data_IF_428318845911
#
_entry.id   IF_428318845911
#
_cell.length_a   1.000
_cell.length_b   1.000
_cell.length_c   1.000
_cell.angle_alpha   90.00
_cell.angle_beta   90.00
_cell.angle_gamma   90.00
#
_symmetry.space_group_name_H-M   'P 1'
#
loop_
_entity.id
_entity.type
_entity.pdbx_description
1 polymer ?
#
# COMPACT_ATOMS: atom_id res chain seq x y z
N UNK A 1 7.62 12.26 13.73
CA UNK A 1 8.06 11.12 13.13
C UNK A 1 6.74 10.47 13.16
N UNK A 2 6.28 10.23 11.71
CA UNK A 2 4.74 9.25 11.54
C UNK A 2 5.18 8.46 11.45
N UNK A 3 4.37 7.88 12.58
CA UNK A 3 4.48 6.13 13.12
C UNK A 3 3.10 6.11 12.02
N UNK A 4 3.27 5.87 10.82
CA UNK A 4 2.10 5.20 9.86
C UNK A 4 2.69 3.99 10.44
N UNK A 5 1.44 2.93 10.78
CA UNK A 5 1.52 1.55 10.30
C UNK A 5 1.50 0.90 9.44
N UNK A 6 2.85 0.89 8.47
CA UNK A 6 2.42 0.03 7.43
C UNK A 6 2.32 -1.18 7.77
N UNK A 7 1.47 -1.87 7.32
CA UNK A 7 0.91 -3.20 8.08
C UNK A 7 -0.42 -4.00 8.11
N UNK A 8 -1.44 -3.12 6.97
CA UNK A 8 -2.42 -3.44 7.03
C UNK A 8 -2.88 -3.82 5.30
N UNK A 9 -3.85 -5.00 5.38
CA UNK A 9 -3.52 -5.70 3.95
C UNK A 9 -3.46 -3.92 3.18
N UNK A 10 -4.18 -3.29 3.50
CA UNK A 10 -4.87 -2.39 2.04
C UNK A 10 -4.01 -1.19 2.68
N UNK A 11 -3.55 -0.54 1.73
CA UNK A 11 -3.62 1.05 1.38
C UNK A 11 -4.29 1.47 0.79
N UNK A 12 -4.63 3.02 0.67
CA UNK A 12 -5.72 3.60 -0.11
C UNK A 12 -4.79 3.24 -1.60
N UNK A 13 -3.78 3.52 -1.93
CA UNK A 13 -2.86 2.93 -3.56
C UNK A 13 -3.89 1.77 -3.31
N UNK A 14 -3.40 0.53 -2.73
CA UNK A 14 -3.97 -0.60 -3.43
C UNK A 14 -5.67 -0.62 -3.06
N UNK A 15 -5.91 -0.29 -2.44
CA UNK A 15 -7.80 0.44 -2.51
C UNK A 15 -7.96 0.62 -3.97
N UNK A 16 -7.43 1.87 -4.53
CA UNK A 16 -7.49 2.73 -5.47
C UNK A 16 -7.24 1.92 -6.97
N UNK A 17 -6.06 1.26 -6.86
CA UNK A 17 -5.58 0.47 -7.92
C UNK A 17 -6.79 -0.66 -8.15
N UNK A 18 -7.22 -1.53 -7.33
CA UNK A 18 -8.27 -2.66 -7.36
C UNK A 18 -9.14 -1.79 -7.77
N UNK A 19 -10.26 -1.32 -7.01
CA UNK A 19 -11.10 -0.47 -8.12
C UNK A 19 -11.59 0.68 -9.11
N UNK A 20 -10.18 1.01 -9.06
CA UNK A 20 -10.13 1.96 -10.48
C UNK A 20 -9.49 1.07 -12.08
N UNK A 21 -9.15 -0.24 -11.63
CA UNK A 21 -8.83 -0.85 -13.06
C UNK A 21 -10.36 -1.49 -13.09
N UNK A 22 -11.45 -2.17 -12.20
CA UNK A 22 -12.47 -2.80 -12.10
C UNK A 22 -12.95 -1.62 -12.78
N UNK A 23 -13.31 -0.66 -12.42
CA UNK A 23 -14.23 0.25 -13.06
C UNK A 23 -13.54 0.63 -14.67
N UNK A 24 -12.22 1.02 -14.84
CA UNK A 24 -11.88 0.88 -16.18
C UNK A 24 -12.06 -0.09 -16.92
N UNK A 25 -12.39 -1.53 -16.43
CA UNK A 25 -12.80 -3.00 -17.43
C UNK A 25 -13.76 -3.00 -17.67
N UNK A 26 -14.63 -1.98 -16.95
CA UNK A 26 -16.78 -1.85 -16.58
C UNK A 26 -17.15 -2.85 -15.75
N UNK A 27 -16.35 -3.58 -14.87
CA UNK A 27 -16.83 -4.38 -13.84
C UNK A 27 -16.85 -3.93 -12.46
N UNK A 28 -17.24 -3.16 -12.29
CA UNK A 28 -17.61 -1.75 -11.16
C UNK A 28 -17.59 -0.37 -11.66
N UNK A 29 -19.15 -0.32 -10.97
CA UNK A 29 -19.28 1.76 -11.26
C UNK A 29 -18.22 2.71 -10.67
N UNK A 30 -18.13 3.91 -11.40
CA UNK A 30 -17.32 5.19 -10.26
C UNK A 30 -17.84 4.89 -8.61
N UNK A 31 -19.14 5.07 -8.83
CA UNK A 31 -19.74 5.03 -7.26
C UNK A 31 -19.11 3.69 -6.39
N UNK A 32 -18.58 2.50 -6.51
CA UNK A 32 -17.54 1.73 -6.24
C UNK A 32 -16.39 1.80 -5.51
N UNK A 33 -15.20 2.76 -6.67
CA UNK A 33 -14.26 3.09 -6.38
C UNK A 33 -14.36 4.09 -5.30
N UNK A 34 -15.55 4.97 -5.12
CA UNK A 34 -15.69 6.56 -4.23
C UNK A 34 -15.97 5.88 -3.06
N UNK A 35 -16.92 5.05 -2.70
CA UNK A 35 -17.39 4.18 -1.20
C UNK A 35 -15.99 3.54 -1.17
N UNK A 36 -15.10 2.83 -1.64
CA UNK A 36 -14.34 2.08 -1.46
C UNK A 36 -12.99 3.04 -0.83
N UNK A 37 -12.76 4.32 -1.31
CA UNK A 37 -12.22 5.63 -0.79
C UNK A 37 -12.50 5.94 0.60
N UNK A 38 -14.03 5.92 0.92
CA UNK A 38 -14.33 6.32 1.81
C UNK A 38 -14.35 5.66 3.21
N UNK A 39 -13.59 4.86 3.35
CA UNK A 39 -13.65 3.79 4.34
C UNK A 39 -11.68 4.25 4.51
N UNK A 40 -10.82 5.38 4.11
CA UNK A 40 -9.73 5.91 4.30
C UNK A 40 -10.30 7.03 4.67
N UNK A 41 -10.72 8.12 4.60
CA UNK A 41 -11.41 9.30 4.89
C UNK A 41 -12.29 9.86 4.38
N UNK A 42 -13.34 11.10 5.02
CA UNK A 42 -14.53 11.42 4.79
C UNK A 42 -14.30 12.40 3.15
N UNK A 43 -13.24 12.89 3.31
CA UNK A 43 -12.78 13.55 2.28
C UNK A 43 -11.42 13.15 1.33
N UNK A 44 -11.35 13.41 0.02
CA UNK A 44 -10.20 13.27 -0.93
C UNK A 44 -10.43 14.52 -1.73
N UNK A 45 -8.53 14.79 -2.17
CA UNK A 45 -8.30 15.69 -2.46
C UNK A 45 -7.75 15.70 -3.56
N UNK A 46 -7.46 15.73 -4.74
CA UNK A 46 -6.63 15.41 -5.62
C UNK A 46 -5.92 16.87 -6.69
N UNK A 47 -4.61 16.98 -6.81
CA UNK A 47 -3.30 18.00 -7.08
C UNK A 47 -2.18 17.75 -8.05
N UNK A 48 -2.22 18.26 -9.07
CA UNK A 48 -1.22 18.27 -9.35
C UNK A 48 0.11 18.64 -9.10
N UNK A 49 1.20 18.22 -9.16
CA UNK A 49 2.95 18.41 -8.45
C UNK A 49 3.23 19.40 -9.16
N UNK A 50 3.00 19.30 -10.72
CA UNK A 50 4.07 19.66 -11.70
C UNK A 50 3.14 20.36 -13.16
N UNK A 51 3.19 21.40 -14.04
CA UNK A 51 2.54 21.55 -14.65
C UNK A 51 2.34 20.45 -16.00
N UNK A 52 3.23 19.83 -16.23
CA UNK A 52 2.81 18.03 -17.22
C UNK A 52 2.30 17.30 -16.63
N UNK A 53 2.21 17.27 -15.51
CA UNK A 53 0.87 16.77 -14.73
C UNK A 53 -0.35 16.74 -14.56
N UNK A 54 -0.25 18.19 -14.64
CA UNK A 54 -1.59 18.88 -15.25
C UNK A 54 -1.99 18.55 -16.50
N UNK A 55 -1.44 18.93 -17.50
CA UNK A 55 -1.21 18.81 -19.00
C UNK A 55 -1.76 17.42 -19.05
N UNK A 56 -0.83 16.58 -18.16
CA UNK A 56 -1.84 14.82 -18.40
C UNK A 56 -2.91 14.42 -18.12
N UNK A 57 -3.49 15.23 -17.02
CA UNK A 57 -4.93 14.93 -16.51
C UNK A 57 -5.49 15.94 -16.64
N UNK A 58 -5.67 16.98 -16.94
CA UNK A 58 -6.62 18.21 -16.94
C UNK A 58 -7.17 18.94 -15.86
N UNK A 59 -5.72 18.61 -14.29
CA UNK A 59 -5.73 19.42 -13.43
C UNK A 59 -5.36 20.18 -13.41
N UNK A 60 -6.29 21.47 -12.03
CA UNK A 60 -5.64 22.74 -12.21
C UNK A 60 -4.27 22.50 -11.70
N UNK A 61 -3.60 24.21 -11.96
CA UNK A 61 -2.07 24.69 -12.23
C UNK A 61 -1.69 25.71 -11.94
N UNK A 62 -1.05 26.73 -11.35
CA UNK A 62 -0.33 26.00 -10.25
C UNK A 62 -1.36 26.61 -9.07
N UNK A 63 -2.40 26.52 -9.29
CA UNK A 63 -3.60 26.60 -8.11
C UNK A 63 -3.75 25.24 -7.78
N UNK A 64 -2.71 25.12 -5.95
CA UNK A 64 -2.98 23.99 -5.55
C UNK A 64 -4.30 23.51 -4.43
N UNK A 65 -5.31 24.04 -4.77
CA UNK A 65 -6.66 23.70 -4.09
C UNK A 65 -6.91 22.15 -4.64
N UNK A 66 -7.05 21.72 -3.54
CA UNK A 66 -7.15 20.09 -3.70
C UNK A 66 -8.55 19.82 -4.70
N UNK A 67 -9.02 19.41 -5.80
CA UNK A 67 -10.21 19.11 -6.60
C UNK A 67 -10.50 18.15 -6.15
N UNK A 68 -11.95 18.00 -5.26
CA UNK A 68 -12.73 16.93 -5.01
C UNK A 68 -12.39 15.51 -5.56
N UNK A 69 -13.09 14.39 -4.55
CA UNK A 69 -12.84 12.62 -4.92
C UNK A 69 -13.64 12.57 -6.71
N UNK A 70 -14.07 13.35 -7.39
CA UNK A 70 -14.74 13.25 -8.68
C UNK A 70 -13.66 13.15 -9.67
N UNK A 71 -12.82 14.12 -9.16
CA UNK A 71 -11.78 15.05 -10.17
C UNK A 71 -10.94 13.81 -10.16
N UNK A 72 -10.31 13.17 -9.34
CA UNK A 72 -9.23 11.76 -8.93
C UNK A 72 -9.89 10.64 -9.82
N UNK A 73 -10.92 10.71 -9.87
CA UNK A 73 -11.70 9.32 -10.95
C UNK A 73 -11.37 10.33 -12.37
N UNK A 74 -11.67 11.49 -13.28
CA UNK A 74 -11.68 11.94 -14.17
C UNK A 74 -9.40 12.01 -14.17
N UNK A 75 -9.04 12.45 -13.19
CA UNK A 75 -7.44 12.09 -13.18
C UNK A 75 -7.22 10.41 -14.08
N UNK A 76 -7.78 9.74 -13.13
CA UNK A 76 -7.33 8.43 -13.60
C UNK A 76 -7.78 8.07 -14.87
N UNK A 77 -9.18 8.34 -15.00
CA UNK A 77 -9.34 7.96 -16.91
C UNK A 77 -9.24 8.51 -17.75
N UNK A 78 -8.29 9.80 -17.45
CA UNK A 78 -7.50 10.73 -18.44
C UNK A 78 -6.25 10.25 -18.70
N UNK A 79 -5.58 9.79 -17.55
CA UNK A 79 -3.92 9.77 -17.43
C UNK A 79 -3.69 7.45 -17.79
N UNK A 80 -5.21 7.31 -18.06
CA UNK A 80 -5.34 5.48 -18.38
C UNK A 80 -5.19 5.43 -19.62
N UNK A 81 -6.14 6.51 -20.79
CA UNK A 81 -6.12 6.41 -21.69
C UNK A 81 -7.55 5.90 -22.08
N UNK A 82 -8.05 6.41 -23.53
CA UNK A 82 -9.34 5.50 -24.15
C UNK A 82 -9.42 4.37 -24.35
N UNK A 83 -10.03 3.44 -23.20
CA UNK A 83 -10.75 1.75 -23.52
C UNK A 83 -9.64 1.14 -23.69
N UNK A 84 -8.86 1.05 -22.04
CA UNK A 84 -7.69 0.50 -21.97
C UNK A 84 -7.65 -1.27 -22.03
N UNK A 85 -7.11 -2.06 -22.73
CA UNK A 85 -7.60 -3.31 -22.88
C UNK A 85 -6.89 -4.43 -21.73
N UNK A 86 -6.47 -3.67 -20.79
CA UNK A 86 -5.52 -4.75 -19.17
C UNK A 86 -5.58 -3.49 -18.46
N UNK A 87 -5.11 -3.73 -17.21
CA UNK A 87 -4.61 -3.10 -15.97
C UNK A 87 -3.94 -1.68 -16.44
N UNK A 88 -4.68 -0.42 -16.36
CA UNK A 88 -3.66 0.53 -16.60
C UNK A 88 -3.13 1.29 -15.41
N UNK A 89 -4.06 0.90 -14.32
CA UNK A 89 -3.24 1.79 -12.65
C UNK A 89 -2.74 0.41 -12.16
N UNK A 90 -1.55 0.61 -12.20
CA UNK A 90 -0.57 -0.50 -10.78
C UNK A 90 -0.01 0.55 -9.34
N UNK A 91 0.44 -0.45 -8.55
CA UNK A 91 0.60 0.01 -7.35
C UNK A 91 2.27 -0.20 -7.23
N UNK A 92 2.43 0.41 -6.37
CA UNK A 92 4.31 0.63 -6.05
C UNK A 92 3.94 0.65 -4.43
N UNK A 93 4.88 -0.58 -3.68
CA UNK A 93 4.76 -0.01 -2.15
C UNK A 93 6.65 -0.20 -1.96
N UNK A 94 7.15 1.16 -2.04
CA UNK A 94 8.50 1.17 -2.51
C UNK A 94 9.10 1.18 -0.44
N UNK A 95 10.17 0.73 -0.66
CA UNK A 95 10.82 1.29 1.06
C UNK A 95 11.99 1.44 0.90
N UNK A 96 12.65 2.17 1.58
CA UNK A 96 14.39 2.06 1.89
C UNK A 96 15.20 1.09 1.35
N UNK A 97 15.82 1.04 0.09
CA UNK A 97 16.78 0.02 -0.33
C UNK A 97 15.99 -0.58 -1.40
N UNK A 98 14.54 -0.39 -1.74
CA UNK A 98 13.61 -1.53 -2.71
C UNK A 98 12.91 -0.21 -3.48
N UNK A 99 13.10 0.13 -3.96
CA UNK A 99 11.91 1.16 -4.78
C UNK A 99 11.94 0.38 -5.85
N UNK A 100 11.62 -0.68 -6.79
CA UNK A 100 11.11 -1.37 -7.76
C UNK A 100 10.04 -0.92 -8.52
N UNK A 101 9.64 -0.61 -9.55
CA UNK A 101 8.89 -0.21 -10.05
C UNK A 101 8.60 1.55 -10.39
N UNK A 102 9.59 2.38 -8.82
CA UNK A 102 9.30 3.85 -9.53
C UNK A 102 10.29 4.09 -10.16
N UNK A 103 10.23 5.12 -10.93
CA UNK A 103 11.00 5.98 -11.86
C UNK A 103 12.04 6.87 -10.84
N UNK A 104 13.17 6.22 -11.07
CA UNK A 104 14.32 6.53 -10.24
C UNK A 104 14.72 8.13 -10.71
N UNK A 105 15.53 8.67 -9.43
CA UNK A 105 16.15 9.59 -9.47
C UNK A 105 14.66 11.24 -9.08
N UNK A 106 13.75 10.60 -9.62
CA UNK A 106 12.05 11.85 -9.63
C UNK A 106 11.92 12.23 -8.27
N UNK A 107 11.16 13.27 -8.44
CA UNK A 107 10.64 14.06 -7.27
C UNK A 107 9.33 12.69 -6.44
N UNK A 108 8.56 12.21 -7.69
CA UNK A 108 7.41 11.17 -7.18
C UNK A 108 8.74 9.81 -6.79
N UNK A 109 9.63 9.40 -6.64
CA UNK A 109 10.07 8.09 -6.27
C UNK A 109 10.33 9.05 -4.50
N UNK A 110 10.81 9.82 -4.58
CA UNK A 110 11.26 10.55 -2.69
C UNK A 110 10.09 10.67 -2.09
N UNK A 111 8.78 10.99 -2.64
CA UNK A 111 7.86 10.72 -1.26
C UNK A 111 6.79 9.98 -2.10
N UNK A 112 7.11 8.55 -2.76
CA UNK A 112 6.34 7.84 -2.67
C UNK A 112 7.27 6.53 -1.38
N UNK A 113 8.63 6.74 -1.55
CA UNK A 113 9.28 6.24 -0.83
C UNK A 113 9.20 6.56 0.80
N UNK A 114 8.86 7.80 1.01
CA UNK A 114 8.62 8.43 2.39
C UNK A 114 7.26 8.00 2.63
N UNK A 115 6.49 8.15 2.10
CA UNK A 115 4.60 7.35 2.37
C UNK A 115 4.63 5.81 2.04
N UNK A 116 5.83 4.97 1.43
CA UNK A 116 5.74 3.91 1.29
C UNK A 116 5.04 3.28 0.70
N UNK A 117 3.86 3.99 -0.37
CA UNK A 117 3.26 3.48 -1.33
C UNK A 117 2.68 4.67 -2.37
N UNK A 118 2.61 4.24 -3.22
CA UNK A 118 2.22 5.07 -5.26
C UNK A 118 1.61 4.10 -6.15
N UNK A 119 0.78 4.99 -6.68
CA UNK A 119 0.07 4.36 -8.03
C UNK A 119 1.06 4.96 -9.11
N UNK A 120 0.52 4.37 -10.50
CA UNK A 120 1.38 4.53 -11.64
C UNK A 120 0.02 4.33 -12.79
N UNK A 121 -0.20 5.36 -13.09
CA UNK A 121 -1.26 4.45 -13.97
C UNK A 121 -0.67 5.43 -15.55
N UNK A 122 -0.82 4.29 -16.72
CA UNK A 122 0.12 4.32 -17.45
C UNK A 122 -1.05 4.00 -18.77
N UNK A 123 -0.70 5.07 -20.21
CA UNK A 123 -1.62 4.79 -21.02
C UNK A 123 -0.82 3.81 -21.91
N UNK A 124 -1.72 2.39 -22.07
CA UNK A 124 -1.01 1.49 -22.80
C UNK A 124 -0.13 2.27 -24.26
N UNK A 125 -1.32 3.14 -25.14
CA UNK A 125 -0.92 3.55 -26.24
C UNK A 125 0.63 4.85 -26.42
N UNK A 126 0.04 5.18 -24.92
CA UNK A 126 1.18 6.48 -25.42
C UNK A 126 1.89 6.69 -23.05
N UNK A 127 3.10 5.43 -23.38
CA UNK A 127 3.81 4.86 -22.30
C UNK A 127 4.50 6.55 -22.07
N UNK A 128 4.75 7.18 -22.52
CA UNK A 128 5.18 8.26 -21.80
C UNK A 128 4.56 9.77 -21.57
N UNK A 129 3.44 9.78 -21.21
CA UNK A 129 2.15 10.36 -20.38
C UNK A 129 2.18 10.23 -19.40
N UNK A 130 2.78 8.90 -18.83
CA UNK A 130 2.38 7.96 -17.33
C UNK A 130 2.52 9.23 -16.13
N UNK A 131 1.55 8.91 -15.50
CA UNK A 131 1.27 9.62 -13.98
C UNK A 131 1.73 9.06 -13.23
N UNK A 132 2.22 9.62 -11.77
CA UNK A 132 2.84 8.56 -10.52
C UNK A 132 1.46 9.59 -9.38
N UNK A 133 0.91 8.99 -8.95
CA UNK A 133 -0.10 9.80 -7.52
C UNK A 133 0.31 8.91 -6.10
N UNK A 134 1.13 9.92 -5.63
CA UNK A 134 1.32 9.61 -3.80
C UNK A 134 0.18 9.90 -2.84
N UNK A 135 -0.38 9.40 -1.82
CA UNK A 135 -1.46 9.83 -1.00
C UNK A 135 -1.09 10.51 0.11
N UNK A 136 -1.54 11.25 1.04
CA UNK A 136 -1.20 11.71 1.85
C UNK A 136 -2.57 12.10 2.74
N UNK A 137 -2.42 11.79 4.58
CA UNK A 137 -3.72 12.06 5.19
C UNK A 137 -3.37 13.18 5.89
N UNK A 138 -4.24 13.95 6.07
CA UNK A 138 -4.45 15.09 6.90
C UNK A 138 -5.56 14.80 7.76
N UNK A 139 -5.31 15.27 9.01
CA UNK A 139 -5.20 15.15 10.50
C UNK A 139 -6.31 16.44 10.92
N UNK A 140 -7.20 15.95 11.25
CA UNK A 140 -8.20 17.24 12.59
C UNK A 140 -7.08 17.85 13.66
N UNK A 141 -6.90 18.86 13.62
CA UNK A 141 -6.02 19.68 14.66
C UNK A 141 -6.95 19.92 15.60
N UNK A 142 -8.57 20.03 16.03
CA UNK A 142 -9.60 20.11 16.52
C UNK A 142 -9.50 19.79 18.41
N UNK A 143 -8.59 19.35 18.76
CA UNK A 143 -8.39 19.59 20.36
C UNK A 143 -6.85 20.06 20.68
N UNK A 144 -6.26 20.87 21.30
CA UNK A 144 -5.30 21.04 22.07
C UNK A 144 -4.98 19.86 23.38
N UNK A 145 -5.43 19.03 23.20
CA UNK A 145 -5.56 17.82 23.82
C UNK A 145 -3.95 17.17 23.93
N UNK A 146 -3.30 16.85 24.63
CA UNK A 146 -2.12 16.23 24.19
C UNK A 146 -2.64 14.68 24.83
N UNK A 147 -3.73 14.60 25.08
CA UNK A 147 -4.16 12.89 25.31
C UNK A 147 -5.27 12.69 24.00
N UNK A 148 -5.20 13.45 23.05
CA UNK A 148 -6.21 12.82 21.72
C UNK A 148 -5.48 12.77 20.87
N UNK A 149 -5.81 11.27 20.44
CA UNK A 149 -5.25 10.58 19.18
C UNK A 149 -5.99 11.37 17.87
N UNK A 150 -5.35 11.96 16.69
CA UNK A 150 -5.84 12.79 15.88
C UNK A 150 -6.68 12.16 14.99
N UNK A 151 -8.09 12.12 14.54
CA UNK A 151 -8.64 12.03 13.67
C UNK A 151 -8.64 11.99 12.19
N UNK A 152 -8.32 11.49 11.50
CA UNK A 152 -8.45 11.32 9.55
C UNK A 152 -9.49 12.55 9.26
N UNK A 153 -8.95 13.37 8.79
CA UNK A 153 -9.76 14.47 8.39
C UNK A 153 -10.10 14.48 7.08
N UNK A 154 -8.77 14.33 6.19
CA UNK A 154 -8.79 13.40 4.42
C UNK A 154 -7.91 13.05 3.63
N UNK A 155 -7.93 12.99 2.68
CA UNK A 155 -6.42 12.25 1.86
C UNK A 155 -6.61 12.84 1.05
N UNK A 156 -4.98 13.46 0.83
CA UNK A 156 -4.70 13.99 -0.55
C UNK A 156 -4.20 13.73 -1.09
N UNK A 157 -4.30 13.38 -2.78
CA UNK A 157 -3.76 13.09 -4.02
C UNK A 157 -2.87 13.70 -4.61
N UNK A 158 -1.15 13.73 -4.25
CA UNK A 158 -0.22 14.61 -5.68
C UNK A 158 -0.28 13.70 -6.52
N UNK A 159 -0.26 14.36 -8.09
CA UNK A 159 -0.04 13.75 -9.04
C UNK A 159 1.18 14.24 -9.51
N UNK A 160 1.85 13.36 -10.39
CA UNK A 160 3.35 13.68 -11.12
C UNK A 160 3.32 12.92 -12.19
N UNK A 161 4.38 14.17 -12.99
CA UNK A 161 4.78 13.47 -14.14
C UNK A 161 5.70 12.50 -14.08
N UNK A 162 4.95 11.18 -14.52
CA UNK A 162 6.47 10.14 -13.94
C UNK A 162 6.97 9.98 -15.71
N UNK A 163 8.22 9.49 -15.94
CA UNK A 163 8.88 8.92 -17.05
C UNK A 163 7.91 7.49 -17.51
N UNK A 164 8.34 7.28 -18.82
CA UNK A 164 8.20 6.29 -18.73
C UNK A 164 8.83 4.79 -17.87
N UNK A 165 8.13 4.10 -16.66
CA UNK A 165 9.51 2.91 -16.00
C UNK A 165 9.34 1.81 -16.83
N UNK A 166 10.37 1.14 -16.66
CA UNK A 166 10.41 -0.31 -17.29
C UNK A 166 9.34 -1.29 -16.48
N UNK A 167 8.56 -2.11 -17.10
CA UNK A 167 7.54 -3.12 -16.52
C UNK A 167 8.24 -3.68 -15.55
N UNK A 168 7.30 -3.49 -14.44
CA UNK A 168 7.91 -4.14 -13.05
C UNK A 168 8.23 -5.64 -13.35
N UNK A 169 9.45 -6.73 -12.79
CA UNK A 169 9.10 -8.43 -12.95
C UNK A 169 7.78 -8.74 -12.40
N UNK A 170 7.26 -9.45 -13.23
CA UNK A 170 6.42 -10.48 -13.55
C UNK A 170 6.77 -11.17 -12.00
N UNK A 171 6.11 -11.02 -10.71
CA UNK A 171 6.09 -12.33 -9.67
C UNK A 171 4.66 -13.27 -9.71
N UNK A 172 5.14 -14.70 -9.90
CA UNK A 172 4.10 -14.91 -9.54
C UNK A 172 3.73 -15.42 -8.65
N UNK A 173 1.77 -15.62 -8.25
CA UNK A 173 1.29 -15.85 -7.44
C UNK A 173 1.72 -16.80 -6.46
N UNK A 174 1.79 -17.96 -7.05
CA UNK A 174 2.16 -19.34 -6.80
C UNK A 174 3.53 -19.34 -6.10
N UNK A 175 4.39 -19.02 -6.61
CA UNK A 175 5.92 -18.87 -6.28
C UNK A 175 6.00 -17.77 -5.16
N UNK A 176 5.49 -16.69 -4.89
CA UNK A 176 5.28 -15.36 -3.99
C UNK A 176 4.34 -16.49 -2.57
N UNK A 177 3.53 -16.84 -2.64
CA UNK A 177 2.84 -17.52 -2.24
C UNK A 177 3.62 -18.67 -0.90
N UNK A 178 4.26 -19.22 -2.19
CA UNK A 178 5.33 -20.27 -1.21
C UNK A 178 6.09 -19.59 -0.84
N UNK A 179 7.14 -18.82 -0.87
CA UNK A 179 8.13 -18.00 -0.79
C UNK A 179 7.86 -17.52 0.65
N UNK A 180 6.25 -16.97 0.93
CA UNK A 180 5.74 -16.00 2.03
C UNK A 180 5.81 -17.59 2.70
N UNK A 181 5.30 -18.72 2.68
CA UNK A 181 5.15 -19.53 3.50
C UNK A 181 6.55 -20.03 4.12
N UNK A 182 7.77 -20.38 3.15
CA UNK A 182 9.33 -20.87 3.27
C UNK A 182 9.92 -20.22 4.50
N UNK A 183 9.33 -17.87 3.97
CA UNK A 183 10.04 -17.38 4.89
C UNK A 183 9.26 -16.86 6.40
N UNK A 184 8.36 -17.46 6.68
CA UNK A 184 7.74 -17.59 8.07
C UNK A 184 7.92 -18.80 8.93
N UNK A 185 8.07 -19.85 8.16
CA UNK A 185 8.77 -21.24 8.37
C UNK A 185 10.39 -20.67 9.29
N UNK A 186 11.31 -20.43 8.14
CA UNK A 186 12.03 -20.12 8.59
C UNK A 186 12.35 -18.73 10.02
N UNK A 187 11.53 -18.13 9.81
CA UNK A 187 11.38 -17.05 10.90
C UNK A 187 10.83 -17.47 12.67
N UNK A 188 9.99 -18.50 11.95
CA UNK A 188 9.80 -19.11 13.38
C UNK A 188 10.44 -19.77 13.60
N UNK A 189 11.26 -20.75 12.74
CA UNK A 189 12.55 -21.85 13.42
C UNK A 189 13.49 -20.91 14.04
N UNK A 190 14.06 -19.30 13.62
CA UNK A 190 14.90 -18.23 14.11
C UNK A 190 14.68 -17.94 15.39
N UNK A 191 13.26 -17.93 15.53
CA UNK A 191 13.17 -17.53 16.55
C UNK A 191 12.70 -18.35 17.90
N UNK A 192 12.17 -19.53 17.17
CA UNK A 192 12.69 -20.77 18.58
C UNK A 192 13.11 -21.04 19.18
N UNK A 193 14.66 -21.05 17.89
CA UNK A 193 16.41 -21.53 18.65
C UNK A 193 16.80 -19.91 18.89
N UNK A 194 16.19 -19.23 19.17
CA UNK A 194 16.40 -18.09 20.42
C UNK A 194 15.81 -18.26 21.30
N UNK A 195 14.58 -18.54 21.56
CA UNK A 195 14.16 -18.52 22.78
C UNK A 195 14.40 -20.03 23.71
N UNK A 196 14.69 -20.91 23.42
CA UNK A 196 15.34 -21.97 23.76
C UNK A 196 16.49 -21.74 24.33
N UNK A 197 17.37 -20.44 24.65
CA UNK A 197 18.39 -19.83 25.39
C UNK A 197 17.88 -19.24 26.01
N UNK A 198 16.49 -18.86 26.57
CA UNK A 198 16.41 -17.22 27.55
C UNK A 198 15.25 -18.06 28.41
N UNK A 199 15.18 -17.23 29.38
CA UNK A 199 14.27 -17.50 31.13
C UNK A 199 12.80 -16.24 30.13
N UNK A 200 11.93 -16.44 29.99
CA UNK A 200 11.37 -15.71 29.38
C UNK A 200 10.41 -14.54 30.00
N UNK A 201 10.44 -13.13 29.34
CA UNK A 201 9.62 -12.19 30.02
C UNK A 201 8.38 -12.24 29.24
N UNK A 202 7.69 -12.11 29.89
CA UNK A 202 5.61 -12.11 29.67
C UNK A 202 5.53 -10.97 28.76
N UNK A 203 4.60 -10.90 27.58
CA UNK A 203 4.54 -10.14 26.89
C UNK A 203 2.80 -9.84 27.07
N UNK A 204 2.15 -9.49 27.44
CA UNK A 204 0.41 -9.03 27.23
C UNK A 204 0.10 -9.27 26.31
N UNK A 205 -1.07 -10.52 25.90
CA UNK A 205 -1.53 -10.71 25.08
C UNK A 205 -1.28 -10.12 24.00
N UNK A 206 -0.25 -10.78 22.74
CA UNK A 206 0.34 -10.87 21.69
C UNK A 206 -0.91 -10.77 20.65
N UNK A 207 -1.62 -12.29 20.75
CA UNK A 207 -2.50 -12.41 19.73
C UNK A 207 -4.18 -11.14 19.76
N UNK A 208 -4.23 -10.24 20.66
CA UNK A 208 -4.81 -9.76 21.20
C UNK A 208 -4.56 -8.16 20.08
N UNK A 209 -3.04 -7.92 20.14
CA UNK A 209 -2.94 -6.85 19.46
C UNK A 209 -2.90 -7.24 18.15
N UNK A 210 -2.56 -8.20 17.61
CA UNK A 210 -2.42 -8.26 16.14
C UNK A 210 -3.64 -8.87 15.90
N UNK A 211 -4.82 -9.48 16.36
CA UNK A 211 -5.91 -8.56 16.00
C UNK A 211 -6.46 -7.44 15.59
N UNK A 212 -5.88 -6.58 16.89
CA UNK A 212 -6.40 -4.79 16.99
C UNK A 212 -6.08 -4.23 15.99
N UNK A 213 -4.86 -4.48 15.28
CA UNK A 213 -4.16 -4.25 13.96
C UNK A 213 -4.81 -4.75 12.63
N UNK A 214 -5.21 -6.09 12.66
CA UNK A 214 -6.02 -6.43 11.68
C UNK A 214 -7.47 -5.96 11.67
N UNK A 215 -7.92 -5.60 12.39
CA UNK A 215 -9.39 -4.62 12.96
C UNK A 215 -9.71 -3.74 11.93
N UNK A 216 -8.59 -3.27 11.91
CA UNK A 216 -8.77 -1.75 11.42
C UNK A 216 -8.85 -1.54 9.52
N UNK A 217 -8.12 -3.08 9.11
CA UNK A 217 -7.99 -3.50 7.64
C UNK A 217 -9.88 -4.51 7.34
N UNK A 218 -10.55 -4.07 8.21
CA UNK A 218 -11.72 -4.89 7.91
C UNK A 218 -12.98 -3.90 7.02
N UNK A 219 -12.88 -3.28 6.78
CA UNK A 219 -13.83 -1.52 6.27
C UNK A 219 -13.37 -2.11 4.87
N UNK A 220 -12.67 -2.48 4.50
CA UNK A 220 -11.95 -2.62 3.22
C UNK A 220 -12.40 -4.16 2.16
N UNK A 221 -12.75 -3.75 0.78
CA UNK A 221 -13.56 -5.04 -0.08
C UNK A 221 -13.35 -5.08 -0.99
N UNK A 222 -12.50 -6.43 -1.26
CA UNK A 222 -12.62 -6.45 -2.67
C UNK A 222 -13.61 -6.80 -3.70
N UNK A 223 -13.23 -6.57 -4.59
CA UNK A 223 -14.22 -6.62 -5.86
C UNK A 223 -14.84 -7.76 -5.99
N UNK A 224 -15.69 -8.63 -6.58
CA UNK A 224 -16.52 -9.93 -7.04
C UNK A 224 -15.60 -10.75 -7.62
N UNK A 225 -15.09 -10.46 -8.70
CA UNK A 225 -13.96 -10.53 -9.36
C UNK A 225 -12.96 -10.78 -9.02
N UNK A 226 -12.31 -10.95 -8.10
CA UNK A 226 -11.37 -11.05 -7.16
C UNK A 226 -10.84 -12.73 -6.90
N UNK A 227 -9.69 -13.47 -7.39
CA UNK A 227 -9.54 -14.45 -7.46
C UNK A 227 -9.15 -14.92 -5.68
N UNK A 228 -10.07 -15.90 -5.47
CA UNK A 228 -10.08 -16.37 -3.97
C UNK A 228 -8.47 -16.62 -3.99
N UNK A 229 -7.89 -17.43 -4.26
CA UNK A 229 -6.46 -17.53 -3.93
C UNK A 229 -5.75 -16.30 -3.54
N UNK A 230 -5.72 -15.44 -4.63
CA UNK A 230 -4.93 -13.75 -4.76
C UNK A 230 -5.95 -13.36 -3.23
N UNK A 231 -6.95 -13.11 -3.23
CA UNK A 231 -7.47 -12.90 -1.10
C UNK A 231 -6.98 -13.32 -0.08
N UNK A 232 -6.76 -14.74 -0.31
CA UNK A 232 -6.33 -15.48 0.80
C UNK A 232 -4.39 -15.35 1.06
N UNK A 233 -4.03 -14.57 -0.40
CA UNK A 233 -2.45 -14.56 -0.38
C UNK A 233 -2.22 -13.27 0.15
N UNK A 234 -3.08 -12.11 0.12
CA UNK A 234 -3.45 -10.67 0.17
C UNK A 234 -3.42 -10.79 2.04
N UNK A 235 -4.50 -12.00 2.62
CA UNK A 235 -4.78 -12.10 4.19
C UNK A 235 -3.37 -12.57 4.76
N UNK A 236 -2.56 -13.59 3.79
CA UNK A 236 -1.85 -14.05 4.63
C UNK A 236 -0.97 -13.30 5.12
N UNK A 237 -0.53 -12.36 4.16
CA UNK A 237 0.81 -11.43 4.02
C UNK A 237 0.29 -10.64 4.76
N UNK A 238 -0.81 -9.92 5.07
CA UNK A 238 -1.16 -8.62 6.12
C UNK A 238 -1.28 -9.34 7.54
N UNK A 239 -1.91 -10.63 7.89
CA UNK A 239 -1.22 -11.34 8.92
C UNK A 239 -0.15 -10.81 9.70
N UNK A 240 1.03 -12.12 8.83
CA UNK A 240 2.16 -11.74 9.00
C UNK A 240 2.95 -10.40 9.22
N UNK A 241 2.12 -9.41 8.39
CA UNK A 241 2.70 -8.05 8.58
C UNK A 241 2.22 -7.48 9.87
N UNK A 242 1.14 -7.42 10.54
CA UNK A 242 0.28 -7.48 11.77
C UNK A 242 1.35 -7.81 12.93
N UNK A 243 2.26 -9.43 12.48
CA UNK A 243 3.12 -9.85 14.07
C UNK A 243 4.31 -9.43 13.68
N UNK A 244 4.58 -8.67 12.75
CA UNK A 244 6.24 -7.97 12.41
C UNK A 244 5.86 -6.67 13.14
N UNK A 245 4.95 -6.09 12.73
CA UNK A 245 4.37 -4.58 13.80
C UNK A 245 4.23 -4.94 14.19
N UNK A 246 3.44 -5.52 15.65
CA UNK A 246 3.31 -5.72 16.96
C UNK A 246 4.36 -6.43 17.70
N UNK A 247 5.34 -7.67 16.71
CA UNK A 247 6.63 -7.74 17.53
C UNK A 247 7.64 -6.69 17.24
N UNK A 248 7.80 -5.46 16.32
CA UNK A 248 8.29 -4.53 16.83
C UNK A 248 7.84 -2.80 17.60
N UNK A 249 6.72 -2.91 17.39
CA UNK A 249 6.47 -2.33 18.67
C UNK A 249 6.36 -2.71 20.61
N UNK A 250 5.95 -4.34 19.98
CA UNK A 250 6.06 -4.83 21.96
C UNK A 250 7.30 -4.75 22.55
N UNK A 251 8.66 -4.58 21.72
CA UNK A 251 10.15 -4.34 21.89
C UNK A 251 10.06 -3.68 23.32
N UNK A 252 10.15 -4.59 24.37
CA UNK A 252 10.23 -3.77 25.79
C UNK A 252 11.36 -2.47 25.88
N UNK A 253 10.76 -1.38 26.56
CA UNK A 253 11.86 -0.53 26.77
C UNK A 253 12.59 -0.84 28.26
N UNK A 254 12.34 -2.74 28.87
CA UNK A 254 13.01 -3.89 29.17
C UNK A 254 13.59 -4.57 28.58
N UNK A 255 13.95 -4.70 27.46
CA UNK A 255 14.54 -5.77 27.01
C UNK A 255 16.22 -5.67 27.23
N UNK A 256 16.75 -6.73 28.50
CA UNK A 256 18.02 -6.94 28.55
C UNK A 256 19.03 -7.40 27.77
N UNK A 257 19.56 -6.35 27.34
CA UNK A 257 20.29 -5.59 26.04
C UNK A 257 20.03 -5.78 24.80
N UNK A 258 20.63 -4.83 24.53
CA UNK A 258 20.28 -3.90 22.67
C UNK A 258 20.65 -5.02 21.52
N UNK A 259 21.65 -6.56 21.98
CA UNK A 259 21.99 -7.20 21.09
C UNK A 259 21.12 -8.36 20.60
N UNK A 260 19.70 -8.13 21.77
CA UNK A 260 18.80 -9.83 21.82
C UNK A 260 17.59 -8.90 21.01
N UNK A 261 17.26 -7.59 21.36
CA UNK A 261 16.39 -6.77 20.05
C UNK A 261 17.27 -6.58 18.32
N UNK A 262 18.19 -6.40 18.58
CA UNK A 262 19.00 -6.10 17.08
C UNK A 262 18.84 -7.80 16.42
N UNK A 263 19.50 -8.66 16.67
CA UNK A 263 19.14 -10.32 16.85
C UNK A 263 17.89 -10.71 16.16
N UNK A 264 16.48 -10.05 17.30
CA UNK A 264 15.62 -11.03 16.65
C UNK A 264 14.95 -9.83 15.25
N UNK A 265 15.25 -8.22 15.21
CA UNK A 265 15.22 -7.75 14.40
C UNK A 265 15.61 -8.07 12.57
N UNK A 266 16.94 -8.38 12.89
CA UNK A 266 17.90 -9.22 11.84
C UNK A 266 16.95 -10.47 11.48
N UNK A 267 16.30 -11.41 12.30
CA UNK A 267 16.04 -12.27 11.85
C UNK A 267 14.25 -12.44 10.92
N UNK A 268 13.84 -11.02 11.21
CA UNK A 268 12.09 -10.77 11.10
C UNK A 268 12.69 -9.61 9.44
N UNK A 269 14.12 -9.31 9.29
CA UNK A 269 13.97 -8.14 8.24
C UNK A 269 14.49 -8.75 7.35
N UNK A 270 14.30 -10.25 6.67
CA UNK A 270 13.92 -11.01 5.28
C UNK A 270 12.54 -11.27 4.93
N UNK A 271 11.90 -11.19 5.71
CA UNK A 271 10.11 -11.58 6.08
C UNK A 271 9.57 -10.48 5.76
N UNK A 272 10.37 -9.27 6.10
CA UNK A 272 9.00 -7.97 4.86
C UNK A 272 9.36 -7.41 3.32
N UNK A 273 10.49 -8.13 3.24
CA UNK A 273 10.72 -8.08 1.74
C UNK A 273 9.56 -9.32 0.76
N UNK A 274 9.43 -10.39 1.46
CA UNK A 274 8.43 -11.36 1.25
C UNK A 274 7.25 -11.39 1.22
N UNK A 275 6.77 -10.60 2.24
CA UNK A 275 5.67 -10.10 2.69
C UNK A 275 5.30 -9.19 1.44
N UNK A 276 5.59 -7.95 1.22
CA UNK A 276 5.78 -7.05 0.29
C UNK A 276 5.62 -8.08 -1.21
N UNK A 277 6.45 -8.71 -1.71
CA UNK A 277 6.34 -9.11 -2.23
C UNK A 277 5.18 -10.03 -3.24
N UNK A 278 4.49 -11.19 -1.99
CA UNK A 278 3.57 -11.59 -1.70
C UNK A 278 1.68 -10.29 -1.90
N UNK A 279 2.29 -9.47 -1.24
CA UNK A 279 1.21 -7.98 -1.60
C UNK A 279 0.85 -7.99 -2.93
N UNK A 280 2.07 -7.59 -3.90
CA UNK A 280 2.36 -7.14 -4.83
C UNK A 280 1.80 -7.74 -5.90
N UNK A 281 2.19 -9.77 -5.69
CA UNK A 281 1.81 -10.13 -6.68
C UNK A 281 0.16 -10.83 -6.40
N UNK A 282 -0.44 -10.71 -5.49
CA UNK A 282 -1.91 -10.69 -4.94
C UNK A 282 -2.63 -9.93 -5.60
N UNK A 283 -2.15 -8.46 -5.10
CA UNK A 283 -2.87 -7.32 -6.44
C UNK A 283 -2.70 -7.49 -7.57
N UNK A 284 -1.44 -7.78 -8.28
CA UNK A 284 -1.49 -7.83 -9.55
C UNK A 284 -2.37 -8.99 -10.16
N UNK A 285 -2.74 -9.91 -9.40
CA UNK A 285 -3.61 -10.97 -9.72
C UNK A 285 -4.74 -10.54 -9.94
N UNK A 286 -5.55 -9.67 -8.65
CA UNK A 286 -6.44 -9.08 -8.41
C UNK A 286 -6.89 -7.90 -9.59
N UNK A 287 -5.82 -7.58 -9.97
CA UNK A 287 -5.90 -6.38 -11.33
C UNK A 287 -6.03 -6.67 -12.52
N UNK A 288 -5.47 -8.43 -12.73
CA UNK A 288 -5.46 -8.75 -14.05
C UNK A 288 -7.00 -9.57 -14.46
N UNK A 289 -7.34 -9.73 -12.92
CA UNK A 289 -8.89 -10.29 -13.18
C UNK A 289 -10.31 -9.96 -13.65
N UNK A 290 -10.09 -8.20 -13.40
CA UNK A 290 -10.93 -7.42 -14.22
C UNK A 290 -11.19 -7.10 -15.46
N UNK A 291 -9.90 -8.37 -16.11
CA UNK A 291 -9.96 -7.44 -17.61
C UNK A 291 -10.40 -9.58 -18.32
N UNK A 292 -10.57 -10.69 -17.22
CA UNK A 292 -10.61 -12.10 -17.62
C UNK A 292 -12.16 -12.00 -17.56
N UNK A 293 -12.65 -12.01 -19.06
CA UNK A 293 -14.45 -12.23 -19.12
C UNK A 293 -14.04 -14.01 -19.48
#
# INVERSE_FOLDING_TARGET
>A
MNNYTAGIMWCPSATLAVWANSWLAGTAAPDDVLDSLSAWAPKHSVTAYDSAAAGRTGLPWPDLNGTGAVSLLQTLRTAAGPAPSGPSVSVALPVPGDVRGLPAGTQFQRDAIAVGEALIVTDPHIPSTAVGLVPDFEFDDGSDDPEFDPEVSALSWTVYSAPTTPPSPHIDLGEAEYELRSAVRAAAEALGALRAGMAGADVDDPRGLVEQVLESGRGHRLPDHAPSRAARVLENAAHVDAIITVSSGLMPIGLQSSSEVQIASDALRPLVGVVRSARIAALTAILYSAWQR
#
